data_IF_709179735877
#
_entry.id   IF_709179735877
#
_cell.length_a   1.000
_cell.length_b   1.000
_cell.length_c   1.000
_cell.angle_alpha   90.00
_cell.angle_beta   90.00
_cell.angle_gamma   90.00
#
_symmetry.space_group_name_H-M   'P 1'
#
loop_
_entity.id
_entity.type
_entity.pdbx_description
1 polymer ?
#
# COMPACT_ATOMS: atom_id res chain seq x y z
N UNK A 1 2.12 -14.80 3.80
CA UNK A 1 0.58 -14.22 4.33
C UNK A 1 0.02 -15.59 4.66
N UNK A 2 -0.85 -15.49 5.71
CA UNK A 2 -1.53 -16.90 6.38
C UNK A 2 -2.85 -16.97 5.50
N UNK A 3 -3.04 -18.61 5.74
CA UNK A 3 -4.51 -18.84 5.26
C UNK A 3 -5.75 -18.44 5.93
N UNK A 4 -5.63 -18.15 6.91
CA UNK A 4 -6.81 -18.28 7.22
C UNK A 4 -6.59 -16.69 8.47
N UNK A 5 -7.76 -15.76 8.50
CA UNK A 5 -8.23 -14.12 9.21
C UNK A 5 -7.70 -14.26 11.02
N UNK A 6 -7.88 -15.69 11.49
CA UNK A 6 -7.64 -16.11 12.98
C UNK A 6 -5.78 -16.11 13.10
N UNK A 7 -5.14 -16.43 12.08
CA UNK A 7 -3.87 -16.88 12.54
C UNK A 7 -3.06 -15.35 11.99
N UNK A 8 -3.80 -14.27 11.84
CA UNK A 8 -3.21 -13.24 11.14
C UNK A 8 -3.18 -12.27 12.78
N UNK A 9 -3.81 -12.59 13.55
CA UNK A 9 -3.56 -12.27 14.94
C UNK A 9 -2.47 -12.45 15.64
N UNK A 10 -1.59 -13.54 15.44
CA UNK A 10 -0.81 -14.75 15.74
C UNK A 10 0.71 -13.98 15.14
N UNK A 11 0.16 -13.91 13.85
CA UNK A 11 1.60 -13.21 13.03
C UNK A 11 2.15 -11.73 13.37
N UNK A 12 0.85 -11.00 13.39
CA UNK A 12 0.86 -9.89 13.97
C UNK A 12 1.78 -9.54 15.63
N UNK A 13 1.66 -9.80 16.38
CA UNK A 13 2.27 -10.27 17.51
C UNK A 13 3.21 -10.43 17.43
N UNK A 14 3.80 -11.87 16.60
CA UNK A 14 5.25 -11.94 16.62
C UNK A 14 6.47 -10.40 15.93
N UNK A 15 5.64 -10.21 14.84
CA UNK A 15 5.89 -9.07 13.96
C UNK A 15 6.19 -7.89 15.10
N UNK A 16 5.40 -7.56 15.46
CA UNK A 16 5.26 -6.64 16.69
C UNK A 16 5.39 -6.69 18.31
N UNK A 17 6.28 -7.66 18.13
CA UNK A 17 7.02 -8.11 19.45
C UNK A 17 8.16 -7.10 20.39
N UNK A 18 8.62 -6.57 19.30
CA UNK A 18 8.87 -5.00 19.67
C UNK A 18 9.07 -3.85 19.76
N UNK A 19 7.32 -3.98 19.47
CA UNK A 19 6.39 -2.50 19.62
C UNK A 19 6.32 -1.85 21.02
N UNK A 20 7.23 -0.70 21.11
CA UNK A 20 6.83 0.06 22.05
C UNK A 20 5.06 0.26 22.62
N UNK A 21 4.81 0.82 21.61
CA UNK A 21 3.08 1.25 21.49
C UNK A 21 2.35 -0.26 21.63
N UNK A 22 0.97 0.07 22.50
CA UNK A 22 0.03 -0.80 22.13
C UNK A 22 -0.93 -0.75 20.90
N UNK A 23 -0.83 -1.42 20.39
CA UNK A 23 -1.17 -1.68 18.91
C UNK A 23 -2.87 -2.36 19.25
N UNK A 24 -3.12 -2.43 20.53
CA UNK A 24 -4.73 -3.20 20.60
C UNK A 24 -4.88 -4.74 19.83
N UNK A 25 -4.13 -5.15 19.94
CA UNK A 25 -4.44 -6.56 18.64
C UNK A 25 -5.00 -7.49 19.19
N UNK A 26 -5.50 -8.07 20.62
CA UNK A 26 -6.28 -8.63 21.53
C UNK A 26 -7.40 -8.15 21.42
N UNK A 27 -7.98 -6.53 21.59
CA UNK A 27 -9.10 -6.06 21.83
C UNK A 27 -10.17 -6.45 20.54
N UNK A 28 -11.19 -6.75 21.09
CA UNK A 28 -12.37 -7.55 20.20
C UNK A 28 -12.96 -5.60 19.41
N UNK A 29 -12.87 -5.95 18.36
CA UNK A 29 -13.74 -4.49 17.52
C UNK A 29 -15.53 -5.15 17.72
N UNK A 30 -16.49 -4.22 17.98
CA UNK A 30 -17.47 -4.38 17.83
C UNK A 30 -17.95 -3.76 16.17
N UNK A 31 -18.09 -5.03 15.79
CA UNK A 31 -18.60 -5.01 14.20
C UNK A 31 -19.39 -4.15 13.76
N UNK A 32 -20.29 -3.36 14.40
CA UNK A 32 -21.90 -3.08 14.47
C UNK A 32 -21.06 -1.71 14.49
N UNK A 33 -20.07 -1.02 14.59
CA UNK A 33 -19.42 -0.01 14.66
C UNK A 33 -18.89 0.65 13.26
N UNK A 34 -18.62 -0.58 12.43
CA UNK A 34 -17.76 -0.49 11.50
C UNK A 34 -18.43 0.27 10.34
N UNK A 35 -17.95 1.30 9.98
CA UNK A 35 -17.79 2.02 8.79
C UNK A 35 -17.36 1.06 7.84
N UNK A 36 -17.77 0.58 6.71
CA UNK A 36 -17.01 0.10 5.50
C UNK A 36 -17.70 1.03 4.29
N UNK A 37 -16.02 1.05 3.79
CA UNK A 37 -16.22 1.73 2.60
C UNK A 37 -16.10 0.71 1.42
N UNK A 38 -16.68 0.63 0.31
CA UNK A 38 -15.84 0.41 -1.07
C UNK A 38 -15.67 1.29 -2.06
N UNK A 39 -15.19 0.95 -3.36
CA UNK A 39 -15.12 1.22 -4.64
C UNK A 39 -14.93 0.19 -5.81
N UNK A 40 -15.39 0.77 -6.56
CA UNK A 40 -14.97 -0.97 -7.95
C UNK A 40 -13.86 -0.23 -8.06
N UNK A 41 -13.41 0.64 -8.83
CA UNK A 41 -12.24 0.76 -9.62
C UNK A 41 -11.22 2.02 -9.57
N UNK A 42 -10.15 2.48 -9.74
CA UNK A 42 -9.11 3.20 -10.01
C UNK A 42 -8.82 3.21 -11.55
N UNK A 43 -9.43 3.14 -12.64
CA UNK A 43 -8.97 2.40 -13.51
C UNK A 43 -8.74 3.99 -14.80
N UNK A 44 -8.42 5.21 -13.99
CA UNK A 44 -8.21 6.51 -14.13
C UNK A 44 -6.58 6.59 -14.09
N UNK A 45 -6.52 5.96 -13.30
CA UNK A 45 -4.68 6.26 -12.61
C UNK A 45 -3.96 5.67 -13.24
N UNK A 46 -2.72 6.30 -13.88
CA UNK A 46 -1.96 5.83 -14.40
C UNK A 46 -0.95 4.19 -14.17
N UNK A 47 -0.85 3.07 -14.82
CA UNK A 47 -0.35 2.06 -14.51
C UNK A 47 -1.65 1.04 -13.42
N UNK A 48 -2.53 1.55 -13.35
CA UNK A 48 -3.86 0.87 -13.30
C UNK A 48 -4.35 -0.04 -14.71
N UNK A 49 -4.80 -1.21 -14.01
CA UNK A 49 -5.57 -1.95 -15.07
C UNK A 49 -7.08 -1.88 -14.72
N UNK A 50 -8.21 -1.77 -15.77
CA UNK A 50 -9.20 -1.96 -16.21
C UNK A 50 -9.61 -3.26 -14.60
N UNK A 51 -10.68 -3.17 -14.42
CA UNK A 51 -11.25 -3.79 -13.34
C UNK A 51 -12.82 -4.89 -14.21
N UNK A 52 -12.13 -5.63 -14.22
CA UNK A 52 -13.44 -6.76 -14.74
C UNK A 52 -14.69 -6.93 -13.81
N UNK A 53 -16.02 -7.39 -14.24
CA UNK A 53 -17.08 -6.86 -14.00
C UNK A 53 -16.94 -8.06 -13.39
N UNK A 54 -16.52 -10.13 -13.40
CA UNK A 54 -16.45 -10.33 -12.09
C UNK A 54 -15.80 -9.73 -11.16
N UNK A 55 -14.86 -9.10 -10.79
CA UNK A 55 -14.27 -8.61 -9.50
C UNK A 55 -15.20 -7.36 -9.13
N UNK A 56 -16.03 -7.02 -9.40
CA UNK A 56 -17.04 -5.52 -9.16
C UNK A 56 -17.90 -6.52 -8.31
N UNK A 57 -18.47 -8.24 -8.95
CA UNK A 57 -19.30 -8.58 -8.22
C UNK A 57 -19.08 -9.19 -7.45
N UNK A 58 -17.83 -9.66 -7.08
CA UNK A 58 -17.10 -10.24 -5.97
C UNK A 58 -17.44 -9.02 -4.36
N UNK A 59 -16.59 -7.67 -4.88
CA UNK A 59 -17.09 -6.74 -4.40
C UNK A 59 -18.36 -6.52 -3.65
N UNK A 60 -19.33 -6.96 -4.68
CA UNK A 60 -21.12 -6.54 -4.30
C UNK A 60 -20.96 -7.49 -2.92
N UNK A 61 -20.81 -8.79 -3.72
CA UNK A 61 -21.19 -9.66 -2.65
C UNK A 61 -20.66 -9.70 -1.18
N UNK A 62 -19.60 -9.13 -1.09
CA UNK A 62 -19.25 -8.98 0.39
C UNK A 62 -19.68 -7.82 1.07
N UNK A 63 -20.19 -6.67 0.06
CA UNK A 63 -21.28 -5.50 0.74
C UNK A 63 -22.64 -5.85 0.99
N UNK A 64 -23.28 -6.79 0.01
CA UNK A 64 -24.63 -7.79 0.53
C UNK A 64 -24.06 -7.79 2.04
N UNK A 65 -23.03 -8.94 2.12
CA UNK A 65 -23.26 -9.85 3.13
C UNK A 65 -22.73 -9.03 4.52
N UNK A 66 -21.80 -7.75 4.61
CA UNK A 66 -21.82 -7.07 5.23
C UNK A 66 -23.16 -6.34 5.84
N UNK A 67 -24.51 -6.11 4.91
CA UNK A 67 -25.06 -5.26 4.67
C UNK A 67 -26.41 -6.32 5.49
N UNK A 68 -26.27 -7.53 5.13
CA UNK A 68 -27.34 -8.50 5.49
C UNK A 68 -27.19 -8.95 7.45
N UNK A 69 -25.61 -8.83 7.97
CA UNK A 69 -25.35 -8.73 9.00
C UNK A 69 -25.76 -7.33 10.18
N UNK A 70 -26.08 -5.97 9.20
CA UNK A 70 -26.27 -5.21 10.02
C UNK A 70 -24.95 -4.17 10.17
N UNK A 71 -24.43 -4.27 9.32
CA UNK A 71 -23.15 -3.27 9.13
C UNK A 71 -23.17 -2.31 7.86
N UNK A 72 -22.84 -1.42 8.30
CA UNK A 72 -22.94 -0.69 6.92
C UNK A 72 -21.84 -0.44 6.21
N UNK A 73 -22.34 -0.14 5.09
CA UNK A 73 -21.84 -0.28 3.75
C UNK A 73 -22.05 0.43 2.85
N UNK A 74 -21.42 1.36 2.53
CA UNK A 74 -21.25 2.52 1.43
C UNK A 74 -20.27 2.65 0.51
N UNK A 75 -20.74 3.25 -0.64
CA UNK A 75 -19.88 3.58 -2.34
C UNK A 75 -18.62 4.84 -1.67
N UNK A 76 -17.79 4.42 -1.48
CA UNK A 76 -16.79 6.08 -1.13
C UNK A 76 -17.08 7.16 -1.35
N UNK A 77 -17.29 8.10 -0.87
CA UNK A 77 -18.22 8.98 -2.01
C UNK A 77 -17.30 10.76 -1.93
N UNK A 78 -16.03 10.18 -2.52
CA UNK A 78 -14.96 10.84 -3.06
C UNK A 78 -14.81 10.39 -4.52
N UNK A 79 -14.47 11.13 -5.20
CA UNK A 79 -13.57 11.22 -6.55
C UNK A 79 -11.94 11.29 -6.33
N UNK A 80 -11.60 10.15 -7.10
CA UNK A 80 -10.22 10.17 -6.70
C UNK A 80 -9.50 10.88 -7.69
N UNK A 81 -8.09 11.63 -7.65
CA UNK A 81 -7.64 12.15 -8.59
C UNK A 81 -6.71 10.97 -9.48
N UNK A 82 -6.64 11.62 -10.90
CA UNK A 82 -5.82 10.58 -11.77
C UNK A 82 -4.68 10.48 -11.51
N UNK A 83 -4.21 11.38 -10.81
CA UNK A 83 -2.88 11.41 -9.65
C UNK A 83 -2.68 10.74 -8.69
N UNK A 84 -3.87 9.47 -8.44
CA UNK A 84 -3.44 8.29 -6.94
C UNK A 84 -2.25 8.52 -6.98
N UNK A 85 -1.48 7.59 -7.48
CA UNK A 85 -0.58 6.62 -7.88
C UNK A 85 0.79 7.55 -7.50
N UNK A 86 0.69 8.31 -8.13
CA UNK A 86 2.16 9.63 -7.46
C UNK A 86 1.64 10.47 -6.50
N UNK A 87 0.23 10.52 -5.92
CA UNK A 87 0.58 10.52 -4.67
C UNK A 87 0.91 9.38 -3.54
N UNK A 88 0.67 8.18 -4.01
CA UNK A 88 1.32 7.25 -3.11
C UNK A 88 2.35 7.05 -3.28
N UNK A 89 3.05 7.11 -3.68
CA UNK A 89 4.67 7.23 -4.52
C UNK A 89 5.45 8.37 -3.77
N UNK A 90 5.12 9.32 -3.42
CA UNK A 90 5.76 10.34 -2.44
C UNK A 90 5.46 10.38 -1.21
N UNK A 91 4.31 9.91 -0.92
CA UNK A 91 3.90 9.45 0.04
C UNK A 91 4.83 8.58 0.50
N UNK A 92 5.29 7.47 -0.28
CA UNK A 92 5.81 6.67 0.52
C UNK A 92 7.14 7.03 0.91
N UNK A 93 7.71 7.86 -0.34
CA UNK A 93 8.82 8.31 -0.06
C UNK A 93 9.45 8.98 0.80
N UNK A 94 8.40 9.93 1.62
CA UNK A 94 8.05 10.89 2.78
C UNK A 94 8.30 9.85 4.13
N UNK A 95 7.63 8.44 4.28
CA UNK A 95 7.54 7.91 5.23
C UNK A 95 8.89 7.74 5.70
N UNK A 96 9.29 8.19 6.99
CA UNK A 96 10.35 7.64 8.10
C UNK A 96 10.85 6.66 7.80
N UNK A 97 12.19 5.78 8.09
CA UNK A 97 12.22 4.30 7.76
C UNK A 97 11.72 3.88 6.47
N UNK A 98 11.79 4.63 5.48
CA UNK A 98 11.19 3.27 4.64
C UNK A 98 12.45 2.35 4.45
N UNK A 99 12.30 0.90 4.67
CA UNK A 99 13.79 -0.24 5.01
C UNK A 99 14.12 -0.56 3.46
N UNK A 100 15.49 -0.44 3.16
CA UNK A 100 15.98 -0.84 1.97
C UNK A 100 15.66 -2.53 2.07
N UNK A 101 15.14 -3.00 1.25
CA UNK A 101 14.72 -3.96 0.75
C UNK A 101 15.73 -4.67 -0.10
N UNK A 102 16.68 -4.00 -0.71
CA UNK A 102 18.08 -4.75 -1.60
C UNK A 102 18.83 -5.04 -0.47
N UNK A 103 18.88 -6.12 0.22
CA UNK A 103 19.79 -6.75 0.56
C UNK A 103 20.81 -8.25 0.20
N UNK A 104 22.01 -7.96 0.34
CA UNK A 104 22.89 -9.12 0.23
C UNK A 104 23.09 -10.12 1.33
N UNK A 105 22.21 -11.27 0.46
CA UNK A 105 22.07 -12.38 1.13
C UNK A 105 23.41 -12.69 1.98
N UNK A 106 24.34 -12.60 1.42
CA UNK A 106 25.64 -13.32 1.78
C UNK A 106 26.22 -12.25 2.85
N UNK A 107 26.16 -10.85 2.38
CA UNK A 107 26.21 -9.78 3.66
C UNK A 107 25.49 -8.58 3.70
N UNK A 108 25.22 -8.40 4.35
CA UNK A 108 23.98 -7.48 5.02
C UNK A 108 24.32 -6.34 5.14
N UNK A 109 25.57 -5.96 5.11
CA UNK A 109 26.69 -4.65 5.48
C UNK A 109 26.67 -4.25 4.03
N UNK A 110 26.87 -4.73 2.90
CA UNK A 110 26.71 -4.12 1.58
C UNK A 110 25.97 -4.03 0.69
N UNK A 111 26.18 -2.36 1.02
CA UNK A 111 24.63 -1.34 -0.20
C UNK A 111 24.90 -1.73 -1.23
N UNK A 112 23.59 -2.37 -1.75
CA UNK A 112 23.22 -2.37 -3.09
C UNK A 112 22.84 -1.21 -3.72
N UNK A 113 23.22 -0.73 -4.87
CA UNK A 113 22.70 0.76 -5.23
C UNK A 113 21.63 0.60 -6.04
N UNK A 114 20.59 0.68 -5.75
CA UNK A 114 19.47 0.55 -6.71
C UNK A 114 19.06 1.06 -8.35
N UNK A 115 19.77 2.19 -8.63
CA UNK A 115 19.75 2.12 -9.71
C UNK A 115 20.55 0.98 -11.01
N UNK A 116 21.65 0.62 -10.34
CA UNK A 116 22.52 -0.20 -10.42
C UNK A 116 21.85 -1.48 -10.76
N UNK A 117 20.98 -1.97 -9.97
CA UNK A 117 20.34 -2.63 -9.39
C UNK A 117 18.78 -2.98 -10.54
N UNK A 118 18.59 -2.10 -10.78
CA UNK A 118 17.49 -1.71 -11.90
C UNK A 118 18.03 -2.08 -13.31
N UNK A 119 18.96 -1.44 -13.79
CA UNK A 119 19.68 -1.52 -14.80
C UNK A 119 20.15 -3.70 -14.94
N UNK A 120 19.82 -4.42 -13.91
CA UNK A 120 20.47 -5.50 -13.95
C UNK A 120 19.24 -6.14 -14.46
N UNK A 121 18.07 -5.70 -13.67
CA UNK A 121 16.95 -6.40 -13.97
C UNK A 121 16.03 -6.12 -15.48
N UNK A 122 16.82 -5.33 -16.12
CA UNK A 122 16.64 -5.18 -17.90
C UNK A 122 17.20 -6.09 -18.11
N UNK A 123 18.37 -6.65 -18.19
CA UNK A 123 19.38 -7.63 -18.37
C UNK A 123 19.12 -9.02 -18.30
N UNK A 124 18.08 -9.32 -17.03
CA UNK A 124 18.26 -10.18 -16.23
C UNK A 124 19.25 -10.97 -15.65
N UNK A 125 20.13 -9.90 -15.16
CA UNK A 125 21.41 -10.15 -14.25
C UNK A 125 21.01 -9.90 -12.97
N UNK A 126 20.31 -9.06 -12.63
CA UNK A 126 19.61 -9.10 -11.25
C UNK A 126 19.50 -10.41 -10.11
N UNK A 127 19.48 -10.35 -9.62
CA UNK A 127 19.24 -11.39 -8.18
C UNK A 127 18.27 -11.32 -7.58
N UNK A 128 18.10 -10.39 -7.50
CA UNK A 128 16.56 -9.37 -7.00
C UNK A 128 15.50 -9.49 -7.55
N UNK A 129 14.10 -8.98 -7.02
CA UNK A 129 13.38 -9.18 -7.80
C UNK A 129 13.00 -7.64 -8.63
N UNK A 130 12.85 -7.70 -9.65
CA UNK A 130 12.21 -6.21 -10.54
C UNK A 130 11.88 -5.01 -9.62
N UNK A 131 10.89 -5.92 -8.71
CA UNK A 131 10.01 -4.72 -8.35
C UNK A 131 10.68 -4.44 -6.80
N UNK A 132 11.78 -4.87 -6.18
CA UNK A 132 12.48 -4.50 -5.35
C UNK A 132 13.58 -3.73 -5.90
N UNK A 133 14.44 -3.79 -6.64
CA UNK A 133 14.70 -2.59 -7.72
C UNK A 133 14.25 -1.38 -7.53
N UNK A 134 13.05 -1.53 -8.58
CA UNK A 134 11.64 -0.45 -8.40
C UNK A 134 11.45 0.36 -7.41
N UNK A 135 10.96 -0.34 -6.14
CA UNK A 135 10.81 0.11 -4.99
C UNK A 135 12.23 1.11 -4.56
N UNK A 136 12.91 0.52 -4.10
CA UNK A 136 14.49 0.96 -3.69
C UNK A 136 15.00 2.31 -4.52
N UNK A 137 14.65 2.19 -5.67
CA UNK A 137 14.73 3.31 -6.52
C UNK A 137 14.10 4.64 -6.28
N UNK A 138 12.59 4.26 -6.15
CA UNK A 138 12.08 4.92 -6.02
C UNK A 138 12.36 5.87 -4.15
N UNK A 139 12.94 4.85 -3.59
CA UNK A 139 12.75 5.59 -1.51
C UNK A 139 14.15 6.33 -2.26
N UNK A 140 15.06 5.73 -2.44
CA UNK A 140 16.22 6.42 -2.62
C UNK A 140 16.64 7.63 -3.48
N UNK A 141 16.03 7.62 -4.50
CA UNK A 141 16.47 8.50 -5.81
C UNK A 141 14.89 9.18 -5.34
N UNK A 142 15.25 10.49 -6.66
CA UNK A 142 14.28 11.32 -6.71
C UNK A 142 13.24 11.11 -8.07
N UNK A 143 14.18 10.10 -8.76
CA UNK A 143 13.20 10.06 -10.17
C UNK A 143 11.69 9.04 -9.71
N UNK A 144 10.77 9.51 -10.19
CA UNK A 144 10.28 10.12 -11.46
C UNK A 144 10.51 11.80 -11.21
N UNK A 145 10.81 12.13 -10.15
CA UNK A 145 9.67 13.34 -9.23
C UNK A 145 10.95 14.04 -9.14
N UNK A 146 9.93 15.87 -9.58
CA UNK A 146 10.82 16.59 -9.05
C UNK A 146 10.50 16.97 -7.54
N UNK A 147 11.26 18.27 -6.86
CA UNK A 147 10.80 18.32 -5.49
C UNK A 147 9.72 19.30 -5.43
N UNK A 148 9.08 19.77 -6.56
CA UNK A 148 8.39 20.42 -6.65
C UNK A 148 7.03 19.31 -6.89
N UNK A 149 6.84 18.38 -7.78
CA UNK A 149 6.23 17.35 -7.75
C UNK A 149 5.73 16.40 -6.42
N UNK A 150 6.85 16.40 -5.65
CA UNK A 150 6.65 15.63 -4.55
C UNK A 150 6.19 17.12 -3.33
N UNK A 151 6.19 17.87 -3.21
CA UNK A 151 5.34 18.84 -2.69
C UNK A 151 3.90 19.27 -2.83
N UNK A 152 3.42 18.68 -4.26
CA UNK A 152 2.90 19.61 -4.94
C UNK A 152 1.37 17.72 -4.66
N UNK A 153 1.96 16.64 -4.90
CA UNK A 153 1.17 15.18 -4.28
C UNK A 153 1.14 15.29 -3.17
N UNK A 154 1.95 15.55 -2.30
CA UNK A 154 1.82 15.23 -0.85
C UNK A 154 0.69 16.30 -0.36
N UNK A 155 0.72 17.53 -0.83
CA UNK A 155 -0.49 18.10 -0.58
C UNK A 155 -1.63 17.66 -0.87
N UNK A 156 -1.80 17.29 -2.11
CA UNK A 156 -2.79 16.44 -2.52
C UNK A 156 -3.57 15.75 -1.83
N UNK A 157 -2.59 14.82 -1.23
CA UNK A 157 -3.06 13.31 0.14
C UNK A 157 -2.83 14.17 1.15
N UNK A 158 -2.92 15.04 1.30
CA UNK A 158 -3.41 15.68 2.42
C UNK A 158 -4.76 16.10 2.43
N UNK A 159 -5.14 16.69 1.52
CA UNK A 159 -6.61 17.23 1.05
C UNK A 159 -7.31 15.64 0.92
N UNK A 160 -7.13 14.63 0.33
CA UNK A 160 -7.92 13.43 0.25
C UNK A 160 -7.93 13.03 1.63
N UNK A 161 -6.78 13.19 2.66
CA UNK A 161 -7.06 12.60 3.98
C UNK A 161 -8.14 13.48 5.15
N UNK A 162 -8.07 14.64 4.70
CA UNK A 162 -9.12 15.26 5.16
C UNK A 162 -10.53 15.03 4.91
N UNK A 163 -11.11 14.81 3.56
CA UNK A 163 -11.82 14.43 3.14
C UNK A 163 -12.45 12.81 3.86
N UNK A 164 -11.57 12.11 4.23
CA UNK A 164 -11.67 10.70 5.11
C UNK A 164 -12.35 10.53 6.28
N UNK A 165 -11.25 11.75 7.02
CA UNK A 165 -11.89 12.16 8.50
C UNK A 165 -13.02 12.56 8.67
#
# INVERSE_FOLDING_TARGET
MARYAEDLGLLMKVLTSKCDRNLRLNEPVDLQQLKVYYRFSMDKAFGILPIVPEMEDCVQRAVKHFMQNDIRAEKLPIEWPTEVVEIVFTGLKKAKNASNILINANDPKVKINPVIEMLKTLFGLSQNTKQAAFYNMLIETRFPFSESDISHYAKQGTVIRQKLL
#
